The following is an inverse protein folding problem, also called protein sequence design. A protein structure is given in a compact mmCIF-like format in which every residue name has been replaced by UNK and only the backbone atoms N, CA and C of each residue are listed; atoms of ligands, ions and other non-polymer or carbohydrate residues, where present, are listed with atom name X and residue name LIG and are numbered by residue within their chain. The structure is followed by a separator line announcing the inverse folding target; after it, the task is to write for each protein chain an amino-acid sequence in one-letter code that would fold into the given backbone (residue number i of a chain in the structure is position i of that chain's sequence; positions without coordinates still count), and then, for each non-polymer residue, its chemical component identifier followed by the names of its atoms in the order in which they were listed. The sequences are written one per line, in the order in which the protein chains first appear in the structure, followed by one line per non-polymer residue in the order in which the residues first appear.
data_IF_108420113629
#
_entry.id   IF_108420113629
#
_cell.length_a   1.000
_cell.length_b   1.000
_cell.length_c   1.000
_cell.angle_alpha   90.00
_cell.angle_beta   90.00
_cell.angle_gamma   90.00
#
_symmetry.space_group_name_H-M   'P 1'
#
loop_
_entity.id
_entity.type
_entity.pdbx_description
1 polymer ?
#
# COMPACT_ATOMS: atom_id res chain seq x y z
N UNK A 1 -21.03 11.32 16.48
CA UNK A 1 -20.83 9.72 15.93
C UNK A 1 -21.65 8.93 15.57
N UNK A 2 -21.94 8.39 15.29
CA UNK A 2 -23.37 6.77 15.61
C UNK A 2 -22.19 6.17 15.96
N UNK A 3 -22.37 5.35 16.75
CA UNK A 3 -21.67 4.11 17.45
C UNK A 3 -21.28 3.22 16.58
N UNK A 4 -20.44 2.83 15.45
CA UNK A 4 -20.59 1.46 14.83
C UNK A 4 -19.51 0.74 15.14
N UNK A 5 -20.01 -0.68 15.07
CA UNK A 5 -19.48 -1.81 15.60
C UNK A 5 -18.23 -2.33 14.59
N UNK A 6 -16.96 -2.32 15.09
CA UNK A 6 -15.62 -2.54 14.56
C UNK A 6 -15.26 -3.72 14.63
N UNK A 7 -14.65 -4.77 14.39
CA UNK A 7 -14.02 -5.85 13.93
C UNK A 7 -12.60 -5.86 13.76
N UNK A 8 -11.56 -6.08 14.89
CA UNK A 8 -10.22 -6.00 14.52
C UNK A 8 -9.98 -7.61 13.97
N UNK A 9 -9.03 -7.40 13.02
CA UNK A 9 -8.41 -8.95 12.52
C UNK A 9 -6.72 -8.77 12.04
N UNK A 10 -6.21 -9.48 12.90
CA UNK A 10 -4.82 -9.82 12.18
C UNK A 10 -4.23 -10.50 10.96
N UNK A 11 -4.26 -10.30 9.94
CA UNK A 11 -3.50 -10.94 8.68
C UNK A 11 -2.56 -10.78 8.67
N UNK A 12 -1.71 -12.30 8.29
CA UNK A 12 -0.59 -12.36 8.76
C UNK A 12 0.12 -12.88 7.25
N UNK A 13 1.47 -12.35 6.73
CA UNK A 13 1.53 -12.32 5.82
C UNK A 13 3.25 -13.03 5.56
N UNK A 14 3.56 -14.80 5.53
CA UNK A 14 4.80 -15.02 5.97
C UNK A 14 6.19 -14.85 4.46
N UNK A 15 7.09 -14.48 4.73
CA UNK A 15 8.14 -14.11 3.78
C UNK A 15 7.89 -14.56 2.45
N UNK A 16 7.78 -16.58 2.22
CA UNK A 16 7.30 -17.30 1.09
C UNK A 16 5.86 -16.15 0.20
N UNK A 17 5.37 -16.37 0.83
CA UNK A 17 3.88 -15.57 0.14
C UNK A 17 4.23 -13.84 -0.26
N UNK A 18 4.66 -13.40 0.05
CA UNK A 18 5.81 -12.01 0.22
C UNK A 18 6.60 -12.29 -1.26
N UNK A 19 6.99 -12.96 -1.00
CA UNK A 19 8.32 -13.25 -2.23
C UNK A 19 7.08 -13.95 -3.75
N UNK A 20 6.06 -14.70 -3.15
CA UNK A 20 5.21 -15.01 -4.55
C UNK A 20 4.21 -13.52 -4.98
N UNK A 21 4.34 -12.67 -4.40
CA UNK A 21 3.49 -11.46 -4.54
C UNK A 21 4.23 -10.80 -5.03
N UNK A 22 6.04 -10.64 -4.93
CA UNK A 22 6.75 -9.48 -5.71
C UNK A 22 6.78 -10.13 -6.60
N UNK A 23 7.41 -11.74 -7.44
CA UNK A 23 7.89 -12.12 -8.36
C UNK A 23 6.49 -12.14 -9.31
N UNK A 24 5.15 -12.43 -8.93
CA UNK A 24 3.87 -11.93 -9.98
C UNK A 24 3.70 -10.47 -10.66
N UNK A 25 4.11 -9.27 -9.71
CA UNK A 25 4.45 -8.44 -10.12
C UNK A 25 5.40 -7.49 -10.93
N UNK A 26 6.58 -8.55 -10.39
CA UNK A 26 7.78 -8.50 -11.28
C UNK A 26 8.19 -8.99 -12.78
N UNK A 27 7.11 -10.10 -12.57
CA UNK A 27 7.15 -10.61 -13.96
C UNK A 27 6.03 -9.98 -14.94
N UNK A 28 5.40 -9.55 -14.39
CA UNK A 28 4.13 -8.48 -15.08
C UNK A 28 4.79 -7.23 -16.03
N UNK A 29 4.82 -7.53 -17.46
CA UNK A 29 5.22 -6.31 -18.44
C UNK A 29 4.65 -5.54 -18.50
N UNK A 30 3.34 -5.76 -18.00
CA UNK A 30 1.79 -4.24 -18.21
C UNK A 30 2.29 -3.13 -17.23
N UNK A 31 2.77 -3.68 -15.80
CA UNK A 31 3.01 -2.98 -14.49
C UNK A 31 4.25 -1.95 -14.38
N UNK A 32 5.52 -2.41 -15.84
CA UNK A 32 6.79 -1.53 -15.53
C UNK A 32 7.72 -2.34 -14.36
N UNK A 33 6.90 -2.38 -13.21
CA UNK A 33 7.21 -1.91 -11.98
C UNK A 33 8.37 -3.16 -11.44
N UNK A 34 9.69 -2.69 -11.78
CA UNK A 34 10.72 -3.04 -11.23
C UNK A 34 11.13 -3.09 -9.56
N UNK A 35 10.95 -4.41 -9.16
CA UNK A 35 12.07 -3.98 -7.35
C UNK A 35 10.61 -3.80 -6.33
N UNK A 36 9.72 -4.12 -6.27
CA UNK A 36 8.46 -3.82 -5.42
C UNK A 36 9.05 -3.97 -3.82
N UNK A 37 8.84 -3.03 -3.27
CA UNK A 37 9.24 -3.36 -1.77
C UNK A 37 8.31 -3.94 -1.00
N UNK A 38 8.16 -4.28 0.41
CA UNK A 38 7.01 -5.55 0.74
C UNK A 38 5.83 -4.60 0.84
N UNK A 39 5.84 -2.95 1.52
CA UNK A 39 5.16 -2.52 1.99
C UNK A 39 4.19 -1.82 0.87
N UNK A 40 4.98 -2.05 -0.26
CA UNK A 40 3.96 -1.43 -1.86
C UNK A 40 3.27 -2.58 -2.32
N UNK A 41 3.78 -3.91 -1.88
CA UNK A 41 2.81 -5.04 -2.30
C UNK A 41 2.15 -5.14 -1.84
N UNK A 42 2.14 -4.83 -0.11
CA UNK A 42 0.99 -5.34 0.96
C UNK A 42 0.23 -4.56 0.93
N UNK A 43 -0.01 -2.81 0.38
CA UNK A 43 -0.89 -1.88 0.44
C UNK A 43 -1.43 -2.54 -0.93
N UNK A 44 -1.05 -2.68 -2.31
CA UNK A 44 -1.89 -3.28 -3.37
C UNK A 44 -2.38 -4.04 -3.00
N UNK A 45 -2.36 -5.18 -2.33
CA UNK A 45 -2.62 -6.19 -2.64
C UNK A 45 -3.63 -5.99 -1.12
N UNK A 46 -3.57 -5.31 0.09
CA UNK A 46 -5.12 -4.72 0.35
C UNK A 46 -6.19 -3.75 -0.04
N UNK A 47 -5.56 -3.25 -0.90
CA UNK A 47 -6.42 -2.10 -1.54
C UNK A 47 -7.32 -2.58 -2.92
N UNK A 48 -6.70 -3.49 -3.54
CA UNK A 48 -7.56 -4.40 -4.27
C UNK A 48 -8.68 -5.21 -3.48
N UNK A 49 -7.95 -5.99 -2.76
CA UNK A 49 -9.26 -6.79 -1.65
C UNK A 49 -10.09 -5.93 -1.13
N UNK A 50 -9.67 -5.03 -0.82
CA UNK A 50 -10.92 -3.66 -0.20
C UNK A 50 -12.06 -3.50 -1.38
N UNK A 51 -11.15 -2.62 -2.64
CA UNK A 51 -12.27 -2.42 -3.62
C UNK A 51 -13.19 -3.48 -4.30
N UNK A 52 -12.80 -4.94 -4.14
CA UNK A 52 -13.46 -6.16 -4.39
C UNK A 52 -14.74 -6.02 -3.30
N UNK A 53 -14.34 -6.21 -2.30
CA UNK A 53 -14.89 -6.45 -0.67
C UNK A 53 -16.12 -4.93 -0.74
N UNK A 54 -15.85 -3.77 -1.48
CA UNK A 54 -16.60 -2.59 -1.29
C UNK A 54 -17.59 -2.90 -2.67
N UNK A 55 -17.32 -3.54 -3.58
CA UNK A 55 -18.06 -3.65 -4.61
C UNK A 55 -17.54 -2.39 -5.69
N UNK A 56 -16.54 -2.35 -5.63
CA UNK A 56 -15.93 -1.34 -6.96
C UNK A 56 -16.17 0.18 -6.02
N UNK A 57 -16.72 0.64 -5.37
CA UNK A 57 -16.49 2.28 -4.48
C UNK A 57 -15.58 2.84 -4.46
N UNK A 58 -15.41 3.73 -4.68
CA UNK A 58 -13.98 4.87 -4.61
C UNK A 58 -13.40 4.98 -3.46
N UNK A 59 -12.19 4.23 -3.56
CA UNK A 59 -11.71 4.12 -2.00
C UNK A 59 -10.09 5.00 -2.40
N UNK A 60 -9.52 5.97 -1.56
CA UNK A 60 -8.22 6.68 -1.42
C UNK A 60 -7.44 6.00 -0.69
N UNK A 61 -5.99 5.18 -1.16
CA UNK A 61 -5.26 4.27 -0.09
C UNK A 61 -4.36 5.31 0.22
N UNK A 62 -4.35 5.85 1.34
CA UNK A 62 -2.85 7.08 2.25
C UNK A 62 -2.64 6.04 2.52
N UNK A 63 -0.84 5.95 2.35
CA UNK A 63 0.21 5.53 2.88
C UNK A 63 1.27 6.49 3.09
N UNK A 64 1.60 6.95 4.56
CA UNK A 64 2.60 7.64 5.34
C UNK A 64 4.07 7.43 4.72
N UNK A 65 4.67 8.29 4.30
CA UNK A 65 6.14 8.60 4.49
C UNK A 65 7.43 9.37 5.33
N UNK A 66 8.50 8.38 5.95
CA UNK A 66 9.30 9.15 6.41
C UNK A 66 10.21 10.22 5.76
N UNK A 67 10.01 11.59 6.28
CA UNK A 67 10.42 12.38 5.01
C UNK A 67 11.81 13.00 6.16
N UNK A 68 12.53 12.29 7.12
CA UNK A 68 13.89 12.62 7.47
C UNK A 68 15.45 12.12 6.71
N UNK A 69 15.11 11.24 5.82
CA UNK A 69 16.38 10.64 4.96
C UNK A 69 16.04 11.86 3.66
N UNK A 70 14.79 12.37 3.41
CA UNK A 70 14.60 13.47 2.41
C UNK A 70 14.58 14.83 2.49
N UNK A 71 14.65 15.45 3.96
CA UNK A 71 14.93 16.38 3.82
C UNK A 71 16.62 16.99 3.61
N UNK A 72 16.93 17.92 3.32
CA UNK A 72 18.32 18.55 3.08
C UNK A 72 18.27 20.08 4.30
N UNK A 73 19.33 19.68 5.48
CA UNK A 73 20.31 18.36 5.47
C UNK A 73 19.63 17.06 6.03
N UNK A 74 20.01 15.62 5.53
CA UNK A 74 19.02 14.43 6.59
C UNK A 74 18.97 14.08 7.61
N UNK A 75 17.94 14.20 8.51
CA UNK A 75 17.51 14.62 9.83
C UNK A 75 17.94 12.79 10.53
N UNK A 76 18.53 12.90 11.11
CA UNK A 76 18.94 11.63 12.52
C UNK A 76 17.59 10.64 12.91
N UNK A 77 17.60 9.61 12.85
CA UNK A 77 16.47 8.60 13.42
C UNK A 77 16.31 8.86 14.77
N UNK A 78 16.68 9.58 15.73
CA UNK A 78 16.68 10.07 16.82
C UNK A 78 15.75 11.35 17.03
N UNK A 79 15.52 12.15 15.80
CA UNK A 79 14.95 13.64 16.11
C UNK A 79 14.03 13.34 16.75
N UNK A 80 13.01 14.11 17.65
CA UNK A 80 12.15 13.79 18.28
C UNK A 80 11.16 15.02 17.49
N UNK A 81 9.54 14.93 17.46
CA UNK A 81 9.29 15.20 16.19
C UNK A 81 8.45 14.64 15.20
N UNK A 82 7.11 15.28 14.64
CA UNK A 82 6.82 14.22 13.31
C UNK A 82 7.64 15.11 11.72
N UNK A 83 7.95 13.82 11.55
CA UNK A 83 8.53 14.20 9.94
C UNK A 83 7.77 13.24 8.79
N UNK A 84 6.96 13.41 8.94
CA UNK A 84 5.68 12.68 8.16
C UNK A 84 5.23 13.31 6.59
N UNK A 85 5.19 12.52 5.33
CA UNK A 85 4.22 13.44 4.44
C UNK A 85 3.81 11.65 3.92
N UNK A 86 2.48 12.27 3.05
CA UNK A 86 1.62 11.08 2.51
C UNK A 86 1.78 10.77 1.07
N UNK A 87 1.65 10.06 0.39
CA UNK A 87 1.28 9.32 -1.21
C UNK A 87 -0.44 9.06 -0.63
N UNK A 88 -0.77 9.69 -1.47
CA UNK A 88 -2.53 9.52 -1.94
C UNK A 88 -2.54 9.12 -3.01
N UNK A 89 -3.02 7.63 -3.29
CA UNK A 89 -4.15 7.15 -4.71
C UNK A 89 -5.02 6.89 -4.33
N UNK A 90 -5.84 7.72 -5.36
CA UNK A 90 -7.44 7.31 -5.80
C UNK A 90 -7.62 6.30 -6.93
N UNK A 91 -8.87 5.77 -6.68
CA UNK A 91 -8.93 4.25 -7.60
C UNK A 91 -10.46 4.60 -7.27
N UNK A 92 -10.54 4.72 -8.99
CA UNK A 92 -12.48 5.03 -8.72
C UNK A 92 -13.18 4.08 -9.75
N UNK A 93 -12.39 3.86 -10.68
CA UNK A 93 -12.90 2.77 -11.67
C UNK A 93 -12.41 1.10 -11.34
N UNK A 94 -13.40 0.11 -11.95
CA UNK A 94 -12.57 -1.31 -12.12
C UNK A 94 -10.95 -1.38 -12.65
N UNK A 95 -11.28 -0.70 -14.13
CA UNK A 95 -9.76 -0.33 -14.88
C UNK A 95 -8.75 0.03 -14.21
N UNK A 96 -8.62 1.30 -13.32
CA UNK A 96 -7.88 1.26 -12.83
C UNK A 96 -7.16 0.45 -11.86
N UNK A 97 -7.96 -0.73 -11.48
CA UNK A 97 -7.58 -1.69 -10.67
C UNK A 97 -6.41 -2.72 -11.53
N UNK A 98 -5.39 -2.29 -12.82
CA UNK A 98 -4.70 -3.09 -13.23
C UNK A 98 -3.53 -3.22 -12.26
N UNK A 99 -3.54 -4.12 -11.13
CA UNK A 99 -2.45 -4.32 -10.22
C UNK A 99 -2.73 -6.06 -10.53
N UNK A 100 -1.37 -5.91 -11.01
CA UNK A 100 -0.80 -7.25 -11.22
C UNK A 100 -0.72 -8.70 -10.69
N UNK A 101 -1.41 -8.13 -9.86
CA UNK A 101 -1.45 -9.35 -7.93
C UNK A 101 -2.68 -10.16 -8.83
N UNK A 102 -2.83 -11.42 -9.48
CA UNK A 102 -3.52 -12.28 -9.70
C UNK A 102 -3.62 -13.10 -9.35
#
# INVERSE_FOLDING_TARGET
MKKQRHISRRIMFTAERIKKLKLMVAEDQETGVKNPTRTEILAAFLTKYNLIASSFKPIVLFISVNMRNVINPPLEGNWAGNFISFISISISEEQDLNLAIK
#
